data_IF_829889150331
#
_entry.id   IF_829889150331
#
_cell.length_a   1.000
_cell.length_b   1.000
_cell.length_c   1.000
_cell.angle_alpha   90.00
_cell.angle_beta   90.00
_cell.angle_gamma   90.00
#
_symmetry.space_group_name_H-M   'P 1'
#
loop_
_entity.id
_entity.type
_entity.pdbx_description
1 polymer ?
#
# COMPACT_ATOMS: atom_id res chain seq x y z
N UNK A 1 15.75 -5.91 -0.69
CA UNK A 1 15.10 -5.36 0.28
C UNK A 1 13.81 -5.19 0.57
N UNK A 2 12.88 -5.04 1.36
CA UNK A 2 11.39 -4.32 1.55
C UNK A 2 11.61 -3.17 0.60
N UNK A 3 10.89 -2.70 -0.44
CA UNK A 3 10.85 -1.41 -0.40
C UNK A 3 9.98 -0.36 0.22
N UNK A 4 9.13 -1.49 0.77
CA UNK A 4 8.19 -0.69 1.88
C UNK A 4 8.65 0.18 3.17
N UNK A 5 10.35 -0.42 3.51
CA UNK A 5 10.47 0.41 4.53
C UNK A 5 11.18 1.82 4.73
N UNK A 6 11.20 2.11 3.47
CA UNK A 6 11.25 3.55 3.17
C UNK A 6 10.16 4.70 3.14
N UNK A 7 8.78 4.12 3.00
CA UNK A 7 7.57 4.90 2.52
C UNK A 7 7.17 5.43 4.20
N UNK A 8 7.41 6.60 4.73
CA UNK A 8 6.71 7.39 5.72
C UNK A 8 5.12 6.90 6.08
N UNK A 9 4.85 6.45 7.10
CA UNK A 9 3.68 6.35 7.48
C UNK A 9 2.66 6.98 7.56
N UNK A 10 2.79 8.30 7.90
CA UNK A 10 1.99 9.67 7.68
C UNK A 10 1.76 9.63 6.19
N UNK A 11 2.78 9.43 4.64
CA UNK A 11 2.54 9.98 3.78
C UNK A 11 1.27 9.62 3.12
N UNK A 12 0.28 10.99 2.62
CA UNK A 12 -0.76 10.61 2.36
C UNK A 12 -0.69 9.64 1.32
N UNK A 13 -1.92 9.24 1.39
CA UNK A 13 -2.45 7.92 0.00
C UNK A 13 -3.74 7.65 0.01
N UNK A 14 -4.04 7.04 -1.33
CA UNK A 14 -4.93 6.54 -1.80
C UNK A 14 -5.25 5.23 -2.49
N UNK A 15 -6.13 4.85 -1.21
CA UNK A 15 -6.10 3.26 -1.25
C UNK A 15 -7.08 2.95 -2.46
N UNK A 16 -7.02 2.03 -3.62
CA UNK A 16 -8.20 1.48 -4.92
C UNK A 16 -8.88 0.20 -4.48
N UNK A 17 -10.06 -0.25 -4.78
CA UNK A 17 -9.76 -2.00 -5.18
C UNK A 17 -10.74 -1.68 -6.58
N UNK A 18 -10.17 -2.64 -7.68
CA UNK A 18 -10.64 -2.66 -8.59
C UNK A 18 -12.13 -3.11 -9.17
N UNK A 19 -12.77 -3.48 -8.17
CA UNK A 19 -13.86 -4.11 -8.15
C UNK A 19 -15.39 -2.61 -8.02
N UNK A 20 -14.66 -1.54 -8.13
CA UNK A 20 -15.46 0.15 -8.65
C UNK A 20 -15.86 0.02 -7.31
N UNK A 21 -15.56 0.31 -5.52
CA UNK A 21 -15.99 0.73 -4.75
C UNK A 21 -15.43 2.12 -4.55
N UNK A 22 -16.00 2.81 -3.86
CA UNK A 22 -14.95 4.09 -3.68
C UNK A 22 -13.88 4.34 -2.75
N UNK A 23 -12.83 4.94 -3.03
CA UNK A 23 -11.69 4.79 -2.69
C UNK A 23 -11.61 5.29 -1.58
N UNK A 24 -10.32 4.93 -0.80
CA UNK A 24 -10.17 5.27 0.94
C UNK A 24 -8.85 6.65 0.72
N UNK A 25 -9.02 7.54 0.53
CA UNK A 25 -7.64 8.80 0.54
C UNK A 25 -7.33 8.88 2.00
N UNK A 26 -6.56 8.58 2.60
CA UNK A 26 -5.93 8.38 3.77
C UNK A 26 -4.36 8.66 3.77
N UNK A 27 -3.75 8.23 5.05
CA UNK A 27 -2.25 8.03 5.54
C UNK A 27 -2.02 6.64 4.86
N UNK A 28 -0.52 6.16 4.41
CA UNK A 28 0.00 5.10 4.43
C UNK A 28 -0.46 3.94 5.55
N UNK A 29 -0.45 4.39 6.76
CA UNK A 29 -0.88 3.52 8.05
C UNK A 29 -2.10 3.12 8.05
N UNK A 30 -3.27 4.28 7.58
CA UNK A 30 -4.50 3.98 7.73
C UNK A 30 -5.34 2.49 6.38
N UNK A 31 -4.38 3.17 4.93
CA UNK A 31 -4.42 1.98 4.43
C UNK A 31 -3.83 0.79 4.51
N UNK A 32 -2.78 0.41 4.99
CA UNK A 32 -2.25 -0.59 5.67
C UNK A 32 -3.29 -1.55 6.65
N UNK A 33 -4.13 -0.51 7.62
CA UNK A 33 -4.97 -1.17 8.23
C UNK A 33 -6.02 -1.75 7.46
N UNK A 34 -6.75 -0.87 6.59
CA UNK A 34 -7.87 -1.27 5.75
C UNK A 34 -8.08 -2.66 4.95
N UNK A 35 -6.57 -2.40 4.47
CA UNK A 35 -6.02 -3.86 3.76
C UNK A 35 -6.16 -5.20 4.66
N UNK A 36 -5.92 -4.75 5.72
CA UNK A 36 -5.87 -5.94 6.92
C UNK A 36 -7.27 -6.70 6.81
N UNK A 37 -8.41 -5.69 7.01
CA UNK A 37 -9.81 -5.63 7.38
C UNK A 37 -10.53 -6.53 5.88
N UNK A 38 -9.70 -6.09 4.61
CA UNK A 38 -10.17 -6.84 3.35
C UNK A 38 -10.26 -8.49 3.43
N UNK A 39 -11.20 -8.91 3.02
CA UNK A 39 -11.17 -10.32 2.29
C UNK A 39 -10.48 -10.55 1.31
N UNK A 40 -10.23 -11.80 1.61
CA UNK A 40 -8.86 -11.99 0.31
C UNK A 40 -8.95 -12.17 -0.96
N UNK A 41 -10.48 -12.06 -2.12
CA UNK A 41 -10.91 -11.57 -3.49
C UNK A 41 -10.31 -9.80 -3.20
N UNK A 42 -10.77 -8.70 -1.80
CA UNK A 42 -10.44 -7.74 -2.33
C UNK A 42 -8.87 -7.31 -2.37
N UNK A 43 -8.36 -8.04 -1.62
CA UNK A 43 -6.68 -7.69 -1.17
C UNK A 43 -6.33 -8.10 -2.47
N UNK A 44 -6.27 -9.28 -3.21
CA UNK A 44 -5.86 -9.29 -5.20
C UNK A 44 -5.99 -8.11 -5.73
N UNK A 45 -7.68 -7.35 -5.40
CA UNK A 45 -7.53 -6.00 -6.10
C UNK A 45 -7.04 -4.28 -6.32
N UNK A 46 -6.97 -4.76 -4.71
CA UNK A 46 -6.26 -3.80 -3.45
C UNK A 46 -5.36 -2.90 -4.59
N UNK A 47 -5.28 -1.86 -4.77
CA UNK A 47 -3.64 -0.85 -5.10
C UNK A 47 -3.43 -0.10 -4.41
N UNK A 48 -2.71 0.82 -3.95
CA UNK A 48 -2.07 2.02 -3.09
C UNK A 48 -1.43 2.98 -4.35
N UNK A 49 -2.49 4.21 -4.55
CA UNK A 49 -1.53 5.50 -5.11
C UNK A 49 -0.92 6.28 -4.16
N UNK A 50 0.00 6.20 -4.56
CA UNK A 50 1.12 7.18 -3.63
C UNK A 50 0.99 8.64 -4.21
N UNK A 51 0.99 9.71 -3.17
CA UNK A 51 1.22 10.42 -3.51
C UNK A 51 2.78 11.41 -3.67
N UNK A 52 3.99 10.52 -3.49
CA UNK A 52 5.04 10.45 -4.14
C UNK A 52 6.03 9.11 -4.48
N UNK A 53 6.46 9.13 -5.35
CA UNK A 53 6.86 7.78 -5.70
C UNK A 53 8.23 7.28 -4.82
N UNK A 54 7.77 6.54 -5.08
CA UNK A 54 9.11 5.48 -4.18
C UNK A 54 10.09 4.92 -5.03
N UNK A 55 11.70 4.57 -4.96
CA UNK A 55 12.63 4.15 -5.44
C UNK A 55 12.20 2.34 -5.87
N UNK A 56 12.45 1.38 -6.75
CA UNK A 56 12.50 0.10 -6.83
C UNK A 56 14.04 -0.42 -6.98
N UNK A 57 14.33 -1.86 -6.62
CA UNK A 57 15.40 -2.23 -6.58
C UNK A 57 15.26 -2.53 -8.06
N UNK A 58 15.71 -3.34 -8.90
CA UNK A 58 15.62 -3.70 -10.39
C UNK A 58 15.13 -2.56 -11.19
N UNK A 59 14.04 -1.71 -10.50
CA UNK A 59 13.67 -0.28 -11.79
C UNK A 59 14.23 0.44 -11.90
N UNK A 60 14.15 0.95 -13.06
CA UNK A 60 14.92 2.26 -13.93
C UNK A 60 14.54 3.50 -13.47
N UNK A 61 13.07 3.25 -13.34
CA UNK A 61 12.16 4.48 -12.89
C UNK A 61 11.42 4.51 -11.70
N UNK A 62 11.01 5.45 -10.79
CA UNK A 62 10.62 5.18 -9.53
C UNK A 62 8.76 4.98 -10.10
N UNK A 63 8.35 4.13 -8.95
CA UNK A 63 6.74 3.88 -8.79
C UNK A 63 5.98 4.85 -7.92
N UNK A 64 4.85 4.76 -9.10
CA UNK A 64 3.59 5.58 -7.76
C UNK A 64 2.59 4.86 -6.95
N UNK A 65 2.75 3.67 -7.58
CA UNK A 65 1.45 2.57 -7.50
C UNK A 65 1.71 0.82 -6.93
N UNK A 66 1.53 0.61 -5.27
CA UNK A 66 2.17 -0.47 -4.24
C UNK A 66 0.56 -1.28 -5.19
N UNK A 67 0.98 -2.47 -5.34
CA UNK A 67 0.34 -4.12 -5.69
C UNK A 67 0.28 -4.61 -4.36
N UNK A 68 -0.53 -5.77 -4.35
CA UNK A 68 -0.94 -6.64 -3.75
C UNK A 68 0.36 -6.61 -2.49
N UNK A 69 1.12 -7.88 -2.67
CA UNK A 69 2.36 -7.96 -2.31
C UNK A 69 2.87 -6.79 -1.62
N UNK A 70 2.80 -5.76 -2.08
CA UNK A 70 3.73 -4.73 -1.87
C UNK A 70 2.92 -4.37 -0.16
N UNK A 71 1.69 -4.26 -0.64
CA UNK A 71 0.35 -3.45 1.08
C UNK A 71 0.67 -4.82 1.87
N UNK A 72 0.57 -6.04 1.69
CA UNK A 72 1.03 -6.95 2.50
C UNK A 72 2.34 -7.09 3.02
N UNK A 73 3.19 -6.75 2.82
CA UNK A 73 4.48 -6.25 3.66
C UNK A 73 4.35 -5.00 4.33
N UNK A 74 3.63 -3.75 4.54
CA UNK A 74 3.14 -3.00 4.75
C UNK A 74 2.61 -3.50 6.20
N UNK A 75 1.40 -4.66 5.72
CA UNK A 75 0.34 -5.08 6.95
C UNK A 75 1.34 -5.94 7.57
N UNK A 76 2.10 -6.60 7.02
CA UNK A 76 3.23 -7.54 8.20
C UNK A 76 3.48 -6.15 9.39
N UNK A 77 4.39 -5.58 8.35
CA UNK A 77 5.30 -4.16 9.54
C UNK A 77 4.64 -3.70 10.57
N UNK A 78 3.29 -3.06 10.25
CA UNK A 78 2.31 -3.07 10.94
C UNK A 78 2.06 -3.97 12.28
N UNK A 79 1.77 -5.35 11.93
CA UNK A 79 1.60 -6.04 12.39
C UNK A 79 2.72 -6.45 13.41
N UNK A 80 4.21 -6.34 13.32
CA UNK A 80 5.15 -6.17 13.88
C UNK A 80 5.63 -5.17 14.86
N UNK A 81 5.10 -3.86 14.65
CA UNK A 81 5.26 -2.79 15.82
C UNK A 81 4.26 -2.95 16.68
N UNK A 82 3.10 -3.93 16.83
CA UNK A 82 2.61 -3.75 17.68
C UNK A 82 1.99 -5.19 18.73
#
# INVERSE_FOLDING_TARGET
MAITSTIPWDQPATMIDLDGKAPLIATIRDCAIHYRLFKPAAREQARILLTQPVHREGQKTRTWVLNPDEIQQLADTLRAEG
#
